data_IF_199140130912
#
_entry.id   IF_199140130912
#
_cell.length_a   1.000
_cell.length_b   1.000
_cell.length_c   1.000
_cell.angle_alpha   90.00
_cell.angle_beta   90.00
_cell.angle_gamma   90.00
#
_symmetry.space_group_name_H-M   'P 1'
#
loop_
_entity.id
_entity.type
_entity.pdbx_description
1 polymer ?
#
# COMPACT_ATOMS: atom_id res chain seq x y z
N UNK A 1 11.38 18.32 16.99
CA UNK A 1 10.71 17.69 15.78
C UNK A 1 10.46 18.75 15.03
N UNK A 2 11.19 18.65 14.04
CA UNK A 2 11.08 20.33 13.26
C UNK A 2 10.77 20.02 11.66
N UNK A 3 9.13 20.62 11.58
CA UNK A 3 8.06 20.52 10.72
C UNK A 3 8.95 21.30 9.77
N UNK A 4 9.39 20.64 8.32
CA UNK A 4 10.04 21.17 7.61
C UNK A 4 9.01 21.47 6.60
N UNK A 5 8.74 22.66 6.42
CA UNK A 5 7.65 23.72 5.57
C UNK A 5 7.79 23.79 4.06
N UNK A 6 7.00 23.41 3.34
CA UNK A 6 6.90 23.21 1.91
C UNK A 6 7.17 24.51 1.18
N UNK A 7 8.20 25.29 0.97
CA UNK A 7 8.73 26.21 -0.22
C UNK A 7 8.41 26.12 -1.36
N UNK A 8 7.11 26.48 -2.30
CA UNK A 8 6.92 26.72 -3.61
C UNK A 8 8.18 27.75 -4.85
N UNK A 9 9.34 27.66 -5.14
CA UNK A 9 10.15 28.31 -5.92
C UNK A 9 9.65 28.40 -7.32
N UNK A 10 8.70 29.72 -7.75
CA UNK A 10 8.94 30.43 -8.76
C UNK A 10 10.17 30.44 -9.92
N UNK A 11 10.57 29.47 -10.53
CA UNK A 11 11.34 29.62 -11.27
C UNK A 11 11.27 30.79 -12.50
N UNK A 12 11.38 31.87 -12.21
CA UNK A 12 11.30 32.42 -13.90
C UNK A 12 12.60 32.22 -15.09
N UNK A 13 12.11 31.95 -15.85
CA UNK A 13 13.23 31.23 -16.96
C UNK A 13 13.99 31.98 -18.16
N UNK A 14 14.58 33.06 -17.80
CA UNK A 14 15.73 33.91 -18.35
C UNK A 14 16.04 33.04 -19.92
N UNK A 15 15.36 33.77 -20.70
CA UNK A 15 16.40 33.11 -22.21
C UNK A 15 17.46 33.72 -22.34
N UNK A 16 18.61 33.07 -22.57
CA UNK A 16 20.08 33.49 -23.00
C UNK A 16 20.23 32.32 -24.74
N UNK A 17 19.76 33.65 -25.85
CA UNK A 17 20.36 33.08 -26.82
C UNK A 17 22.08 33.21 -27.07
N UNK A 18 22.02 32.06 -27.41
CA UNK A 18 23.54 31.77 -27.94
C UNK A 18 24.06 30.89 -29.01
N UNK A 19 24.67 31.51 -29.62
CA UNK A 19 25.75 30.96 -31.00
C UNK A 19 25.47 29.73 -31.16
N UNK A 20 25.03 28.93 -31.69
CA UNK A 20 25.63 27.78 -31.82
C UNK A 20 26.84 27.45 -32.90
N UNK A 21 27.39 26.74 -32.38
CA UNK A 21 28.74 26.35 -33.07
C UNK A 21 28.00 24.76 -33.25
N UNK A 22 28.49 24.58 -34.67
CA UNK A 22 27.98 23.20 -34.81
C UNK A 22 29.53 22.05 -34.18
N UNK A 23 28.62 21.19 -33.34
CA UNK A 23 30.16 20.15 -32.99
C UNK A 23 29.54 19.13 -33.55
N UNK A 24 30.77 18.29 -34.50
CA UNK A 24 30.59 16.92 -34.43
C UNK A 24 29.85 15.66 -33.97
N UNK A 25 29.09 15.09 -34.04
CA UNK A 25 28.57 13.95 -33.61
C UNK A 25 29.47 13.33 -32.75
N UNK A 26 29.90 13.45 -31.78
CA UNK A 26 30.39 12.37 -30.71
C UNK A 26 30.10 10.35 -31.17
N UNK A 27 30.30 10.11 -31.62
CA UNK A 27 29.25 8.35 -31.25
C UNK A 27 29.35 7.72 -30.27
N UNK A 28 28.10 7.46 -29.80
CA UNK A 28 27.67 7.42 -28.74
C UNK A 28 28.18 6.07 -28.54
N UNK A 29 29.30 5.70 -27.67
CA UNK A 29 29.86 4.47 -27.12
C UNK A 29 28.37 3.17 -26.72
N UNK A 30 28.18 2.13 -27.69
CA UNK A 30 26.82 1.67 -26.99
C UNK A 30 26.92 1.23 -25.20
N UNK A 31 26.15 0.83 -24.48
CA UNK A 31 26.17 1.23 -22.99
C UNK A 31 26.46 -0.45 -23.11
N UNK A 32 27.24 -0.81 -22.08
CA UNK A 32 27.71 -1.66 -21.64
C UNK A 32 27.03 -2.90 -21.45
N UNK A 33 27.49 -4.40 -21.81
CA UNK A 33 25.90 -5.32 -21.67
C UNK A 33 25.64 -5.15 -20.26
N UNK A 34 24.19 -5.41 -20.12
CA UNK A 34 23.60 -5.42 -18.83
C UNK A 34 23.78 -6.86 -18.26
N UNK A 35 24.10 -6.71 -16.94
CA UNK A 35 24.63 -8.47 -16.47
C UNK A 35 23.83 -9.25 -16.66
N UNK A 36 23.13 -10.50 -16.82
CA UNK A 36 22.65 -11.67 -17.08
C UNK A 36 21.86 -11.68 -15.99
N UNK A 37 20.61 -10.86 -15.27
CA UNK A 37 20.08 -10.96 -13.80
C UNK A 37 19.85 -12.52 -14.08
N UNK A 38 20.22 -13.53 -13.47
CA UNK A 38 19.10 -14.57 -12.97
C UNK A 38 18.35 -14.62 -11.52
N UNK A 39 16.52 -14.34 -12.40
CA UNK A 39 15.77 -14.77 -10.83
C UNK A 39 15.57 -15.59 -10.59
N UNK A 40 16.49 -16.95 -10.45
CA UNK A 40 15.98 -18.36 -10.13
C UNK A 40 17.13 -18.78 -9.50
N UNK A 41 18.23 -18.07 -8.96
CA UNK A 41 19.74 -18.22 -7.68
C UNK A 41 19.34 -17.15 -6.69
N UNK A 42 19.10 -17.81 -5.51
CA UNK A 42 19.11 -16.96 -4.12
C UNK A 42 20.09 -16.10 -4.10
N UNK A 43 19.77 -15.36 -3.48
CA UNK A 43 20.85 -14.14 -3.15
C UNK A 43 21.75 -13.72 -3.98
N UNK A 44 22.16 -12.78 -3.61
CA UNK A 44 23.37 -11.58 -4.93
C UNK A 44 24.89 -11.48 -4.27
N UNK A 45 25.78 -11.54 -5.19
CA UNK A 45 27.11 -11.62 -4.70
C UNK A 45 27.24 -9.83 -4.09
N UNK A 46 26.51 -8.89 -4.38
CA UNK A 46 26.93 -7.57 -4.14
C UNK A 46 25.53 -6.40 -4.39
N UNK A 47 25.95 -5.73 -3.26
CA UNK A 47 24.88 -4.76 -3.20
C UNK A 47 24.49 -3.98 -4.62
N UNK A 48 24.99 -3.62 -5.82
CA UNK A 48 25.05 -3.49 -6.55
C UNK A 48 24.04 -4.04 -7.56
N UNK A 49 24.90 -5.26 -7.52
CA UNK A 49 24.02 -6.72 -7.99
C UNK A 49 22.52 -6.61 -7.50
N UNK A 50 22.14 -6.84 -6.44
CA UNK A 50 21.27 -6.49 -5.87
C UNK A 50 20.27 -5.79 -6.02
N UNK A 51 20.69 -4.42 -6.01
CA UNK A 51 19.68 -3.68 -6.50
C UNK A 51 18.73 -3.81 -7.83
N UNK A 52 20.02 -3.96 -8.43
CA UNK A 52 19.51 -4.52 -10.22
C UNK A 52 18.61 -5.88 -9.92
N UNK A 53 18.53 -6.92 -9.17
CA UNK A 53 18.15 -8.04 -9.50
C UNK A 53 16.38 -7.85 -8.72
N UNK A 54 17.07 -6.71 -7.59
CA UNK A 54 15.60 -6.57 -7.02
C UNK A 54 14.20 -5.16 -8.19
N UNK A 55 14.87 -4.41 -8.78
CA UNK A 55 14.40 -3.60 -9.71
C UNK A 55 13.80 -5.01 -10.67
N UNK A 56 14.47 -5.98 -11.08
CA UNK A 56 13.87 -6.91 -12.32
C UNK A 56 13.52 -7.63 -11.89
N UNK A 57 13.02 -8.32 -10.33
CA UNK A 57 12.20 -8.84 -10.09
C UNK A 57 11.19 -8.62 -9.35
N UNK A 58 10.42 -7.26 -9.28
CA UNK A 58 9.53 -6.40 -8.85
C UNK A 58 9.16 -6.52 -10.13
N UNK A 59 9.69 -5.99 -11.51
CA UNK A 59 9.12 -5.63 -12.78
C UNK A 59 8.22 -6.90 -13.10
N UNK A 60 8.98 -8.24 -12.60
CA UNK A 60 8.72 -9.36 -12.96
C UNK A 60 7.10 -9.69 -12.40
N UNK A 61 7.28 -9.88 -10.78
CA UNK A 61 6.37 -9.93 -9.88
C UNK A 61 4.96 -9.05 -10.77
N UNK A 62 5.28 -7.64 -10.47
CA UNK A 62 4.14 -6.58 -11.17
C UNK A 62 3.13 -7.21 -12.44
N UNK A 63 3.94 -7.79 -13.18
CA UNK A 63 3.87 -8.57 -14.89
C UNK A 63 2.75 -10.00 -14.39
N UNK A 64 3.41 -10.65 -13.43
CA UNK A 64 2.60 -11.97 -13.31
C UNK A 64 1.65 -11.65 -12.12
N UNK A 65 1.28 -10.40 -11.65
CA UNK A 65 0.08 -10.00 -10.85
C UNK A 65 -1.07 -9.44 -11.87
N UNK A 66 -0.64 -8.80 -12.23
CA UNK A 66 -1.50 -7.77 -13.41
C UNK A 66 -2.77 -8.26 -13.40
N UNK A 67 -3.22 -9.61 -13.65
CA UNK A 67 -4.27 -10.44 -13.96
C UNK A 67 -5.04 -10.06 -12.71
N UNK A 68 -4.43 -10.45 -11.13
CA UNK A 68 -5.44 -10.74 -9.80
C UNK A 68 -5.23 -8.94 -9.39
N UNK A 69 -4.57 -8.20 -10.18
CA UNK A 69 -4.74 -6.40 -9.88
C UNK A 69 -6.08 -6.02 -10.71
N UNK A 70 -6.02 -6.38 -12.02
CA UNK A 70 -7.32 -6.15 -12.67
C UNK A 70 -8.67 -6.50 -12.11
N UNK A 71 -8.52 -8.07 -11.69
CA UNK A 71 -9.44 -8.36 -10.68
C UNK A 71 -9.92 -7.10 -9.87
N UNK A 72 -8.93 -6.90 -8.80
CA UNK A 72 -8.76 -6.33 -7.74
C UNK A 72 -9.70 -4.90 -8.01
N UNK A 73 -9.22 -3.81 -9.26
CA UNK A 73 -9.97 -3.07 -9.81
C UNK A 73 -11.03 -3.24 -10.06
N UNK A 74 -11.61 -4.39 -10.31
CA UNK A 74 -12.84 -4.07 -11.48
C UNK A 74 -13.96 -5.23 -10.43
N UNK A 75 -13.39 -5.21 -8.88
CA UNK A 75 -14.62 -5.85 -7.65
C UNK A 75 -15.93 -5.37 -7.99
N UNK A 76 -17.10 -6.01 -7.67
CA UNK A 76 -18.30 -5.65 -8.19
C UNK A 76 -18.82 -4.36 -7.16
N UNK A 77 -18.21 -4.28 -5.84
CA UNK A 77 -18.31 -3.68 -4.60
C UNK A 77 -17.72 -2.28 -5.21
N UNK A 78 -16.92 -1.66 -5.85
CA UNK A 78 -16.36 -0.59 -6.21
C UNK A 78 -17.24 -0.52 -7.04
N UNK A 79 -17.81 -0.87 -8.16
CA UNK A 79 -18.82 -0.27 -9.11
C UNK A 79 -19.87 0.33 -8.87
N UNK A 80 -20.05 -0.09 -8.02
CA UNK A 80 -21.37 -0.71 -7.03
C UNK A 80 -21.90 0.87 -6.12
N UNK A 81 -20.34 1.35 -5.53
CA UNK A 81 -20.44 2.70 -4.97
C UNK A 81 -20.18 3.60 -5.99
N UNK A 82 -19.42 3.43 -6.57
CA UNK A 82 -19.50 4.51 -8.10
C UNK A 82 -20.69 4.57 -8.46
N UNK A 83 -21.83 3.81 -9.16
CA UNK A 83 -22.98 4.02 -9.08
C UNK A 83 -24.12 4.80 -7.95
N UNK A 84 -23.96 4.67 -6.86
CA UNK A 84 -24.40 4.91 -5.52
C UNK A 84 -25.43 4.28 -4.87
N UNK A 85 -25.25 2.81 -5.39
CA UNK A 85 -26.27 1.56 -5.28
C UNK A 85 -26.18 0.70 -4.08
N UNK A 86 -24.59 1.14 -3.24
CA UNK A 86 -24.54 0.60 -2.26
C UNK A 86 -24.97 1.06 -1.01
N UNK A 87 -25.74 0.91 0.26
CA UNK A 87 -26.39 1.14 1.35
C UNK A 87 -25.17 1.93 2.00
N UNK A 88 -25.42 2.92 2.78
CA UNK A 88 -24.18 3.46 3.47
C UNK A 88 -23.75 2.25 5.05
N UNK A 89 -24.32 1.54 4.99
CA UNK A 89 -24.33 0.17 6.04
C UNK A 89 -23.42 -0.03 5.57
N UNK A 90 -23.01 -0.56 4.48
CA UNK A 90 -22.26 -1.72 3.95
C UNK A 90 -21.12 -1.01 3.66
N UNK A 91 -21.14 0.24 3.46
CA UNK A 91 -19.62 1.50 3.28
C UNK A 91 -19.10 1.40 5.11
N UNK A 92 -20.12 1.43 5.86
CA UNK A 92 -19.33 1.33 6.93
C UNK A 92 -19.12 -0.25 7.73
N UNK A 93 -19.74 -1.27 7.02
CA UNK A 93 -19.15 -2.33 7.40
C UNK A 93 -17.58 -2.80 7.15
N UNK A 94 -17.17 -1.60 6.00
CA UNK A 94 -15.35 -1.66 5.43
C UNK A 94 -14.98 -0.50 6.69
N UNK A 95 -15.41 0.25 6.67
CA UNK A 95 -14.47 1.10 7.88
C UNK A 95 -14.25 -0.04 9.29
N UNK A 96 -15.33 -1.17 9.74
CA UNK A 96 -15.18 -1.76 10.67
C UNK A 96 -14.38 -2.80 10.58
N UNK A 97 -13.84 -3.55 9.24
CA UNK A 97 -13.20 -4.97 8.67
C UNK A 97 -11.50 -4.04 8.77
N UNK A 98 -11.70 -2.27 8.45
CA UNK A 98 -10.24 -1.40 8.16
C UNK A 98 -9.49 -1.40 9.83
N UNK A 99 -10.59 -1.66 10.67
CA UNK A 99 -10.20 -0.91 12.39
C UNK A 99 -9.71 -2.24 13.07
N UNK A 100 -10.20 -3.56 12.28
CA UNK A 100 -9.09 -4.58 12.67
C UNK A 100 -8.15 -4.81 12.38
N UNK A 101 -7.83 -4.25 10.68
CA UNK A 101 -6.94 -4.50 9.70
C UNK A 101 -5.54 -3.55 10.37
N UNK A 102 -5.96 -2.63 10.14
CA UNK A 102 -4.85 -1.21 10.97
C UNK A 102 -4.18 -1.42 11.94
N UNK A 103 -4.86 -1.64 13.06
CA UNK A 103 -4.90 -2.55 14.60
C UNK A 103 -3.51 -3.71 14.54
N UNK A 104 -3.84 -4.71 13.59
CA UNK A 104 -3.02 -5.76 13.45
C UNK A 104 -1.75 -5.38 12.49
N UNK A 105 -1.82 -4.52 11.50
CA UNK A 105 -0.83 -3.98 10.78
C UNK A 105 0.46 -3.20 11.15
N UNK A 106 -0.51 -2.44 12.06
CA UNK A 106 0.75 -1.75 13.03
C UNK A 106 1.75 -2.34 14.35
N UNK A 107 1.02 -3.59 14.58
CA UNK A 107 1.69 -4.37 14.84
C UNK A 107 2.70 -5.04 14.37
N UNK A 108 2.04 -6.07 13.46
CA UNK A 108 3.17 -6.09 12.51
C UNK A 108 3.89 -5.94 11.63
N UNK A 109 3.84 -4.82 11.21
CA UNK A 109 4.90 -3.18 10.52
C UNK A 109 6.27 -2.89 12.08
N UNK A 110 5.34 -3.28 13.51
CA UNK A 110 6.14 -2.59 14.44
C UNK A 110 6.90 -3.65 14.75
N UNK A 111 6.86 -4.88 14.17
CA UNK A 111 7.89 -6.13 14.75
C UNK A 111 8.65 -6.43 13.85
N UNK A 112 8.18 -5.89 12.16
CA UNK A 112 9.01 -5.94 11.32
C UNK A 112 10.29 -4.90 11.30
N UNK A 113 9.69 -3.52 12.10
CA UNK A 113 10.91 -2.86 12.28
C UNK A 113 11.63 -2.94 13.33
N UNK A 114 11.45 -3.92 14.10
CA UNK A 114 12.13 -4.44 15.64
C UNK A 114 13.53 -5.19 14.74
N UNK A 115 13.33 -6.19 13.64
CA UNK A 115 13.75 -6.92 13.12
C UNK A 115 14.80 -6.81 12.15
N UNK A 116 14.13 -5.55 11.39
CA UNK A 116 14.89 -5.33 10.11
C UNK A 116 15.90 -3.93 10.14
N UNK A 117 14.61 -2.51 10.73
CA UNK A 117 15.30 -1.50 10.58
C UNK A 117 16.26 -0.93 11.33
N UNK A 118 17.37 -0.06 11.14
CA UNK A 118 18.67 -0.17 12.01
C UNK A 118 18.66 1.73 11.84
N UNK A 119 18.83 2.23 13.08
CA UNK A 119 19.08 3.46 13.27
C UNK A 119 19.47 4.24 12.57
N UNK A 120 20.25 3.81 11.64
CA UNK A 120 21.15 4.84 10.55
C UNK A 120 20.95 3.84 9.27
N UNK A 121 19.76 3.54 8.94
CA UNK A 121 19.74 2.81 7.98
C UNK A 121 18.32 2.80 7.48
N UNK A 122 17.61 1.85 6.62
CA UNK A 122 16.13 1.71 6.47
C UNK A 122 15.18 2.23 7.92
N UNK A 123 14.17 2.70 7.63
CA UNK A 123 13.19 3.07 8.36
C UNK A 123 11.82 2.45 7.61
N UNK A 124 11.79 1.61 6.83
CA UNK A 124 10.81 1.56 5.88
C UNK A 124 9.53 0.66 7.03
N UNK A 125 9.97 -0.31 7.62
CA UNK A 125 8.78 -0.95 8.31
C UNK A 125 8.14 -0.08 9.87
N UNK A 126 9.24 1.17 10.26
CA UNK A 126 8.73 2.14 10.94
C UNK A 126 7.62 2.99 10.51
N UNK A 127 8.22 3.80 9.17
CA UNK A 127 7.34 4.06 8.53
C UNK A 127 6.23 3.58 8.14
N UNK A 128 6.03 2.68 7.19
CA UNK A 128 4.64 1.80 7.84
C UNK A 128 3.81 1.84 8.92
N UNK A 129 4.21 1.30 10.02
CA UNK A 129 3.73 0.74 11.58
C UNK A 129 3.43 2.80 11.63
N UNK A 130 4.54 4.06 11.39
CA UNK A 130 3.37 5.18 11.94
C UNK A 130 2.62 5.61 10.87
N UNK A 131 2.10 5.20 9.42
CA UNK A 131 1.16 5.44 8.61
C UNK A 131 0.17 4.43 9.36
N UNK A 132 0.56 3.88 9.64
CA UNK A 132 -0.90 3.06 10.19
C UNK A 132 -1.45 4.00 11.73
N UNK A 133 -0.67 3.99 12.53
CA UNK A 133 -1.23 5.08 14.08
C UNK A 133 -1.60 6.52 13.62
N UNK A 134 -1.40 6.96 11.82
CA UNK A 134 -1.77 8.21 11.51
C UNK A 134 -3.09 7.67 10.98
N UNK A 135 -3.70 6.61 10.28
CA UNK A 135 -4.52 6.51 9.30
C UNK A 135 -6.03 5.91 10.49
N UNK A 136 -5.63 5.57 11.60
CA UNK A 136 -6.29 4.88 12.53
C UNK A 136 -7.23 6.11 13.00
N UNK A 137 -6.93 7.31 13.05
CA UNK A 137 -7.81 8.64 14.00
C UNK A 137 -9.04 9.13 12.38
N UNK A 138 -8.38 9.01 11.78
CA UNK A 138 -8.69 9.39 10.50
C UNK A 138 -9.95 8.28 10.27
N UNK A 139 -9.78 6.97 10.74
CA UNK A 139 -11.13 6.11 10.58
C UNK A 139 -12.04 5.96 11.71
N UNK A 140 -11.74 6.65 12.89
CA UNK A 140 -12.41 6.85 13.98
C UNK A 140 -13.35 7.92 13.51
N UNK A 141 -12.70 8.85 12.53
CA UNK A 141 -13.81 10.09 11.66
C UNK A 141 -14.70 9.61 11.17
N UNK A 142 -13.99 8.85 10.55
CA UNK A 142 -15.03 8.06 9.13
C UNK A 142 -16.08 7.23 9.73
N UNK A 143 -16.08 6.68 10.70
CA UNK A 143 -16.50 5.85 11.74
C UNK A 143 -17.77 6.40 11.59
N UNK A 144 -17.51 7.63 13.05
CA UNK A 144 -18.85 8.53 13.44
C UNK A 144 -19.54 9.16 12.44
N UNK A 145 -19.30 9.43 11.56
CA UNK A 145 -20.03 9.69 10.20
C UNK A 145 -20.73 8.93 9.69
N UNK A 146 -20.81 7.54 9.81
CA UNK A 146 -21.49 6.34 9.16
C UNK A 146 -22.24 5.81 10.43
N UNK A 147 -22.08 6.39 11.42
CA UNK A 147 -22.80 6.14 12.84
C UNK A 147 -22.09 4.69 13.59
N UNK A 148 -20.75 4.49 13.65
CA UNK A 148 -20.02 3.75 14.39
C UNK A 148 -19.13 4.87 14.97
N UNK A 149 -19.61 4.32 16.23
CA UNK A 149 -18.18 5.05 17.71
C UNK A 149 -16.98 3.52 17.48
N UNK A 150 -15.97 4.10 17.85
CA UNK A 150 -14.84 2.93 18.28
C UNK A 150 -15.28 1.88 19.28
N UNK A 151 -16.37 2.09 19.88
CA UNK A 151 -16.59 0.81 20.84
C UNK A 151 -17.50 -0.16 19.46
N UNK A 152 -18.41 0.73 18.70
CA UNK A 152 -18.89 -0.13 17.92
C UNK A 152 -18.17 -0.85 16.86
N UNK A 153 -16.44 -0.69 16.29
CA UNK A 153 -16.01 -0.65 15.45
C UNK A 153 -15.18 -1.83 16.13
N UNK A 154 -14.48 -1.61 17.44
CA UNK A 154 -14.23 -2.73 18.55
C UNK A 154 -14.97 -4.04 18.62
N UNK A 155 -16.46 -4.16 18.39
CA UNK A 155 -17.51 -5.17 18.94
C UNK A 155 -17.59 -6.11 17.50
N UNK A 156 -17.07 -5.07 16.39
CA UNK A 156 -17.50 -5.75 15.07
C UNK A 156 -16.94 -6.69 14.88
N UNK A 157 -18.30 -8.20 14.55
CA UNK A 157 -17.65 -9.32 14.07
C UNK A 157 -17.02 -9.10 12.75
N UNK A 158 -15.63 -9.33 12.44
CA UNK A 158 -15.06 -9.22 11.38
C UNK A 158 -15.22 -10.32 10.17
N UNK A 159 -15.57 -10.67 8.85
CA UNK A 159 -16.46 -11.35 7.93
C UNK A 159 -14.51 -11.95 7.71
N UNK A 160 -14.42 -13.32 7.97
CA UNK A 160 -13.10 -14.12 7.46
C UNK A 160 -12.46 -13.93 6.77
N UNK A 161 -13.22 -13.83 5.25
CA UNK A 161 -12.61 -13.93 4.48
C UNK A 161 -11.51 -12.31 4.12
N UNK A 162 -12.57 -11.06 4.85
CA UNK A 162 -11.67 -9.90 4.75
C UNK A 162 -10.83 -10.14 5.89
N UNK A 163 -10.45 -10.72 6.75
CA UNK A 163 -9.29 -10.74 7.47
C UNK A 163 -8.27 -11.97 7.26
N UNK A 164 -8.47 -12.60 5.96
CA UNK A 164 -7.50 -13.12 5.54
C UNK A 164 -6.28 -12.46 5.41
N UNK A 165 -6.06 -11.07 4.48
CA UNK A 165 -5.30 -9.92 4.32
C UNK A 165 -3.97 -9.92 5.62
N UNK A 166 -5.12 -9.44 6.81
CA UNK A 166 -4.05 -8.86 8.39
C UNK A 166 -3.14 -9.80 8.58
N UNK A 167 -4.41 -11.40 8.41
CA UNK A 167 -3.36 -12.75 8.76
C UNK A 167 -2.48 -12.68 8.22
N UNK A 168 -2.38 -12.58 7.02
CA UNK A 168 -1.10 -12.68 5.77
C UNK A 168 0.23 -12.03 6.43
N UNK A 169 -0.28 -10.73 6.51
CA UNK A 169 0.37 -9.76 6.93
C UNK A 169 1.11 -10.12 7.73
N UNK A 170 0.20 -10.55 9.14
CA UNK A 170 1.02 -11.20 10.31
C UNK A 170 1.67 -12.37 10.32
N UNK A 171 1.49 -13.07 9.60
CA UNK A 171 2.13 -14.17 8.58
C UNK A 171 3.55 -13.79 7.87
N UNK A 172 3.58 -13.15 7.53
CA UNK A 172 4.83 -12.01 6.91
C UNK A 172 5.69 -11.69 7.97
N UNK A 173 5.32 -10.94 8.66
CA UNK A 173 6.14 -10.75 10.18
C UNK A 173 6.55 -11.74 10.68
N UNK A 174 5.95 -12.77 10.72
CA UNK A 174 6.54 -13.71 12.01
C UNK A 174 7.09 -14.53 11.14
N UNK A 175 7.08 -14.52 9.79
CA UNK A 175 8.15 -15.91 9.26
C UNK A 175 8.79 -16.19 7.98
N UNK A 176 8.93 -14.61 7.41
CA UNK A 176 8.98 -14.13 5.97
C UNK A 176 10.64 -13.80 6.14
N UNK A 177 11.72 -13.08 5.31
CA UNK A 177 12.77 -13.04 5.18
C UNK A 177 12.07 -11.10 4.67
N UNK A 178 12.58 -10.21 4.76
CA UNK A 178 12.86 -8.51 5.01
C UNK A 178 12.79 -8.60 3.03
N UNK A 179 13.33 -9.05 2.02
CA UNK A 179 13.20 -8.88 0.81
C UNK A 179 11.58 -9.38 0.66
N UNK A 180 10.97 -10.23 0.91
CA UNK A 180 9.38 -11.32 0.86
C UNK A 180 8.78 -10.22 1.62
N UNK A 181 8.86 -9.35 2.67
CA UNK A 181 8.13 -8.51 3.14
C UNK A 181 7.82 -7.07 2.41
N UNK A 182 9.32 -6.86 2.12
CA UNK A 182 8.93 -4.90 1.25
C UNK A 182 8.62 -5.51 0.00
N UNK A 183 8.88 -6.59 -0.54
CA UNK A 183 8.22 -6.73 -2.05
C UNK A 183 6.42 -7.11 -1.90
N UNK A 184 5.59 -7.97 -1.21
CA UNK A 184 4.60 -7.73 -0.73
C UNK A 184 3.88 -6.23 -0.84
N UNK A 185 4.58 -5.73 0.14
CA UNK A 185 3.73 -4.38 0.02
C UNK A 185 3.75 -3.44 -0.54
N UNK A 186 5.45 -3.80 -1.35
CA UNK A 186 5.41 -2.51 -2.53
C UNK A 186 4.32 -2.60 -3.76
N UNK A 187 4.37 -3.86 -4.02
CA UNK A 187 3.21 -4.20 -4.89
C UNK A 187 1.73 -3.73 -4.31
N UNK A 188 1.29 -4.57 -3.45
CA UNK A 188 -0.29 -4.71 -2.89
C UNK A 188 -0.77 -2.99 -3.06
N UNK A 189 0.56 -2.26 -1.77
CA UNK A 189 0.00 -0.50 -1.94
C UNK A 189 -0.66 0.29 -2.83
N UNK A 190 0.02 -0.41 -4.66
CA UNK A 190 -0.47 0.85 -5.52
C UNK A 190 -1.61 0.42 -5.73
N UNK A 191 -2.00 -1.14 -6.06
CA UNK A 191 -3.53 -0.82 -6.09
C UNK A 191 -4.64 -0.97 -5.16
N UNK A 192 -4.12 -1.28 -4.17
CA UNK A 192 -5.10 -0.56 -2.58
C UNK A 192 -5.36 0.93 -3.02
N UNK A 193 -4.45 1.47 -3.24
CA UNK A 193 -4.49 3.52 -3.00
C UNK A 193 -5.02 3.67 -4.26
N UNK A 194 -5.11 3.10 -5.21
CA UNK A 194 -6.13 3.42 -6.77
C UNK A 194 -7.53 2.82 -6.35
N UNK A 195 -7.64 1.78 -5.62
CA UNK A 195 -8.94 1.73 -4.84
C UNK A 195 -9.86 3.01 -3.99
N UNK A 196 -8.57 2.94 -2.98
CA UNK A 196 -8.92 3.78 -2.43
C UNK A 196 -9.20 5.66 -2.61
N UNK A 197 -8.50 5.79 -3.77
CA UNK A 197 -8.87 7.39 -4.64
C UNK A 197 -10.34 6.89 -5.46
N UNK A 198 -10.72 5.95 -6.02
CA UNK A 198 -12.08 5.66 -6.19
C UNK A 198 -13.16 5.49 -5.12
N UNK A 199 -12.90 5.26 -3.99
CA UNK A 199 -13.97 5.36 -3.07
C UNK A 199 -14.33 6.70 -2.45
N UNK A 200 -12.73 7.29 -2.57
CA UNK A 200 -12.64 9.19 -2.43
C UNK A 200 -13.29 9.62 -3.08
N UNK A 201 -13.47 9.43 -4.45
CA UNK A 201 -14.42 10.14 -5.67
C UNK A 201 -16.07 9.78 -4.96
N UNK A 202 -16.09 8.81 -5.25
CA UNK A 202 -17.50 8.21 -5.14
C UNK A 202 -18.30 9.00 -3.81
N UNK A 203 -17.26 8.76 -2.66
CA UNK A 203 -17.89 9.05 -1.41
C UNK A 203 -18.31 10.56 -0.92
N UNK A 204 -17.15 11.52 -2.02
CA UNK A 204 -17.65 12.75 -2.13
C UNK A 204 -18.44 13.27 -3.27
N UNK A 205 -18.54 12.74 -4.57
CA UNK A 205 -19.26 13.57 -5.56
C UNK A 205 -20.79 12.37 -5.57
N UNK A 206 -20.73 11.51 -4.92
CA UNK A 206 -21.83 10.61 -5.30
C UNK A 206 -22.83 10.39 -3.97
N UNK A 207 -22.00 10.05 -2.77
CA UNK A 207 -22.44 10.10 -1.05
C UNK A 207 -22.62 11.40 -0.54
N UNK A 208 -22.10 12.43 -1.10
CA UNK A 208 -21.85 13.49 -0.63
C UNK A 208 -21.30 13.63 0.70
N UNK A 209 -20.20 13.04 1.14
CA UNK A 209 -19.86 13.22 2.27
C UNK A 209 -18.75 14.30 2.23
N UNK A 210 -18.46 15.02 3.22
CA UNK A 210 -17.98 15.83 3.81
C UNK A 210 -15.60 15.65 3.51
N UNK A 211 -15.09 16.36 3.07
CA UNK A 211 -13.78 16.06 3.02
C UNK A 211 -12.87 15.66 4.34
N UNK A 212 -13.62 16.17 5.39
CA UNK A 212 -12.96 15.71 6.86
C UNK A 212 -13.35 14.12 6.75
N UNK A 213 -14.95 14.02 6.60
CA UNK A 213 -15.24 12.60 6.83
C UNK A 213 -14.49 11.70 6.00
N UNK A 214 -14.12 11.63 4.63
CA UNK A 214 -13.23 11.19 3.98
C UNK A 214 -11.95 10.94 4.11
N UNK A 215 -11.58 11.76 4.67
CA UNK A 215 -9.51 11.81 4.94
C UNK A 215 -8.78 10.60 4.94
N UNK A 216 -9.75 10.07 5.48
CA UNK A 216 -9.12 8.12 5.57
C UNK A 216 -8.45 7.54 3.81
N UNK A 217 -9.68 7.64 3.32
CA UNK A 217 -9.44 7.30 1.85
C UNK A 217 -8.61 8.40 0.77
N UNK A 218 -8.78 9.41 1.57
CA UNK A 218 -7.75 10.58 0.89
C UNK A 218 -5.89 9.80 1.41
N UNK A 219 -6.03 9.67 2.67
CA UNK A 219 -4.84 9.33 3.37
C UNK A 219 -4.02 8.06 2.47
N UNK A 220 -4.88 7.38 2.18
CA UNK A 220 -4.57 6.16 1.17
C UNK A 220 -4.33 6.11 -0.15
N UNK A 221 -4.90 6.95 -0.85
CA UNK A 221 -5.25 7.50 -2.08
C UNK A 221 -4.18 8.23 -2.42
N UNK A 222 -3.28 8.83 -1.44
CA UNK A 222 -1.72 10.12 -2.19
C UNK A 222 -0.68 8.61 -1.86
N UNK A 223 0.13 8.89 -3.25
CA UNK A 223 1.46 7.97 -3.16
C UNK A 223 2.23 8.54 -2.08
N UNK A 224 3.11 7.81 -1.35
CA UNK A 224 4.11 8.03 -0.16
C UNK A 224 4.82 8.31 -1.12
N UNK A 225 5.57 9.34 -1.14
CA UNK A 225 6.93 9.68 -1.78
C UNK A 225 7.98 9.17 -0.93
N UNK A 226 8.88 8.35 -2.18
CA UNK A 226 10.12 7.63 -1.86
C UNK A 226 9.86 6.10 -1.59
N UNK A 227 8.58 5.56 -1.60
CA UNK A 227 8.09 4.14 -1.01
C UNK A 227 8.93 3.22 -1.56
N UNK A 228 8.77 3.51 -3.33
CA UNK A 228 9.23 2.61 -3.75
C UNK A 228 11.02 2.36 -4.02
N UNK A 229 11.00 3.43 -3.88
CA UNK A 229 13.09 3.36 -3.27
C UNK A 229 13.45 2.56 -2.58
N UNK A 230 12.80 3.15 -1.43
CA UNK A 230 13.07 2.50 -0.30
C UNK A 230 13.33 1.08 -0.07
N UNK A 231 11.55 0.86 -0.64
CA UNK A 231 11.31 -0.60 -0.99
C UNK A 231 12.42 -1.89 -1.58
N UNK A 232 12.52 -1.19 -2.85
CA UNK A 232 13.56 -1.44 -3.81
C UNK A 232 14.79 -1.48 -2.60
N UNK A 233 15.06 -1.04 -2.12
CA UNK A 233 16.78 -1.27 -1.24
C UNK A 233 16.11 -1.86 -0.37
N UNK A 234 15.24 -1.91 0.35
CA UNK A 234 15.43 -3.36 1.56
C UNK A 234 15.32 -4.92 0.59
N UNK A 235 14.62 -4.97 -0.02
CA UNK A 235 14.86 -5.91 -0.91
C UNK A 235 15.97 -6.16 -1.48
N UNK A 236 17.10 -5.52 -1.87
CA UNK A 236 18.29 -5.17 -2.61
C UNK A 236 18.87 -6.22 -1.18
N UNK A 237 18.80 -5.41 0.16
CA UNK A 237 19.22 -6.14 1.48
C UNK A 237 18.86 -7.57 1.41
N UNK A 238 17.54 -7.51 1.48
CA UNK A 238 17.38 -9.03 1.50
C UNK A 238 18.01 -9.98 0.45
N UNK A 239 18.23 -9.46 -0.63
CA UNK A 239 18.64 -10.47 -1.86
C UNK A 239 20.41 -10.73 -1.43
N UNK A 240 21.02 -9.45 -0.88
CA UNK A 240 22.30 -9.84 -0.33
C UNK A 240 22.47 -10.32 0.92
N UNK A 241 21.81 -10.90 1.65
CA UNK A 241 21.39 -11.58 2.41
C UNK A 241 21.26 -13.05 2.28
N UNK A 242 20.71 -13.46 0.93
CA UNK A 242 20.51 -14.56 0.56
C UNK A 242 19.28 -15.14 0.02
N UNK A 243 18.18 -13.54 0.40
CA UNK A 243 16.68 -14.43 -0.33
C UNK A 243 16.79 -15.27 -1.54
N UNK A 244 15.84 -15.59 -1.75
CA UNK A 244 15.61 -16.46 -2.90
C UNK A 244 13.86 -15.70 -3.59
N UNK A 245 14.58 -15.34 -4.71
CA UNK A 245 13.31 -14.44 -5.52
C UNK A 245 11.92 -15.40 -5.83
N UNK A 246 11.94 -16.66 -5.63
CA UNK A 246 11.00 -17.52 -6.07
C UNK A 246 9.88 -17.19 -4.20
N UNK A 247 10.24 -17.36 -3.25
CA UNK A 247 10.26 -16.86 -2.00
C UNK A 247 9.14 -15.94 -1.79
N UNK A 248 10.25 -14.58 -2.32
CA UNK A 248 9.65 -13.34 -2.43
C UNK A 248 8.19 -13.37 -3.27
N UNK A 249 8.42 -13.75 -4.53
CA UNK A 249 7.28 -14.30 -5.96
C UNK A 249 5.92 -14.77 -5.04
N UNK A 250 6.14 -15.59 -4.35
CA UNK A 250 5.45 -16.55 -3.57
C UNK A 250 4.79 -15.51 -2.14
N UNK A 251 5.13 -14.59 -2.02
CA UNK A 251 4.89 -13.79 -1.19
C UNK A 251 4.27 -12.49 -1.22
N UNK A 252 4.20 -11.92 -2.30
CA UNK A 252 3.46 -10.58 -3.04
C UNK A 252 2.37 -11.80 -3.82
N UNK A 253 2.18 -12.57 -4.02
CA UNK A 253 1.01 -13.32 -4.92
C UNK A 253 0.75 -13.87 -4.38
N UNK A 254 0.56 -14.58 -2.66
CA UNK A 254 -0.11 -14.99 -1.70
C UNK A 254 -1.12 -13.35 -1.22
N UNK A 255 0.14 -12.22 -0.94
CA UNK A 255 -0.80 -10.75 -0.25
C UNK A 255 -1.52 -10.63 -1.20
N UNK A 256 -1.32 -10.47 -2.86
CA UNK A 256 -2.60 -9.86 -3.03
C UNK A 256 -3.44 -10.84 -3.73
N UNK A 257 -3.26 -12.22 -3.48
CA UNK A 257 -4.99 -13.02 -3.53
C UNK A 257 -5.54 -12.97 -2.50
N UNK A 258 -5.01 -12.66 -1.62
CA UNK A 258 -5.90 -11.93 -0.24
C UNK A 258 -6.21 -10.54 -0.13
N UNK A 259 -5.81 -9.65 -0.87
CA UNK A 259 -6.37 -8.55 -1.38
C UNK A 259 -7.70 -8.71 -1.72
N UNK A 260 -7.70 -9.30 -2.99
CA UNK A 260 -8.89 -9.55 -3.79
C UNK A 260 -10.12 -10.02 -2.81
N UNK A 261 -9.74 -11.15 -1.64
CA UNK A 261 -10.08 -11.58 -0.86
C UNK A 261 -10.88 -10.52 0.11
N UNK A 262 -10.25 -9.58 0.74
CA UNK A 262 -10.68 -8.54 0.93
C UNK A 262 -11.93 -7.68 0.68
N UNK A 263 -11.25 -6.98 -1.06
CA UNK A 263 -12.15 -6.20 -1.89
C UNK A 263 -13.80 -7.36 -2.21
N UNK A 264 -13.57 -8.15 -2.35
CA UNK A 264 -14.78 -9.56 -2.68
C UNK A 264 -15.66 -9.17 -1.46
N UNK A 265 -15.21 -9.94 -0.18
CA UNK A 265 -15.96 -9.74 1.02
C UNK A 265 -16.35 -8.39 1.09
N UNK A 266 -15.93 -7.06 0.65
CA UNK A 266 -16.97 -6.19 0.41
C UNK A 266 -17.93 -5.74 0.18
N UNK A 267 -18.14 -6.89 -0.88
CA UNK A 267 -19.35 -6.66 -1.46
C UNK A 267 -20.41 -8.09 -0.98
N UNK A 268 -20.19 -8.44 0.33
CA UNK A 268 -21.33 -9.35 0.89
C UNK A 268 -21.70 -8.50 1.81
N UNK A 269 -22.89 -8.90 2.26
CA UNK A 269 -23.55 -8.18 3.53
C UNK A 269 -22.90 -8.18 4.53
N UNK A 270 -22.52 -7.02 5.36
CA UNK A 270 -22.10 -7.38 6.75
C UNK A 270 -22.31 -8.77 7.27
N UNK A 271 -21.41 -9.63 7.55
CA UNK A 271 -21.42 -10.69 8.51
C UNK A 271 -22.35 -10.75 9.86
N UNK A 272 -22.15 -9.65 10.76
CA UNK A 272 -22.90 -9.23 11.62
C UNK A 272 -23.79 -7.92 11.09
N UNK A 273 -25.13 -7.70 11.82
CA UNK A 273 -25.57 -6.57 11.92
C UNK A 273 -25.03 -5.54 12.87
N UNK A 274 -24.26 -4.99 12.05
CA UNK A 274 -23.80 -3.57 13.16
C UNK A 274 -24.35 -3.42 13.98
N UNK A 275 -23.76 -3.00 15.21
CA UNK A 275 -24.42 -2.70 16.33
C UNK A 275 -25.35 -1.09 15.91
N UNK A 276 -26.90 -1.47 16.06
CA UNK A 276 -27.26 -0.39 15.70
C UNK A 276 -27.03 0.60 16.94
N UNK A 277 -26.76 1.86 17.10
CA UNK A 277 -26.19 2.61 18.00
C UNK A 277 -27.81 2.87 18.20
N UNK A 278 -28.60 3.03 19.05
CA UNK A 278 -29.66 3.63 19.38
C UNK A 278 -29.70 4.89 19.98
N UNK A 279 -30.73 5.81 19.62
CA UNK A 279 -29.97 6.91 20.03
C UNK A 279 -29.74 7.17 21.52
N UNK A 280 -29.32 7.88 21.97
CA UNK A 280 -29.25 8.31 22.98
C UNK A 280 -29.83 8.49 24.09
N UNK A 281 -30.19 7.18 24.99
CA UNK A 281 -30.85 6.66 25.85
C UNK A 281 -31.03 8.36 26.68
N UNK A 282 -32.13 9.33 27.12
CA UNK A 282 -32.61 10.10 27.28
C UNK A 282 -31.77 10.43 28.95
#
# INVERSE_FOLDING_TARGET
MKLKTLVKVLAVGLVLVGTHVPSTPREATPPPPQPHINLDVCGAPSLPVARVKARALITQIRADLAAVEEEIRHVPFLSAVEAGTVPVAQIAAVAAEEYSIIRSDMQSFTSMAQRWDTPNGSHFFSDLAAGEALALPLLLTFGAHVGLDEQALAAYEPRPKAQTYPSRVAGIAANADRASAAASFLVNFGVFGENMARLRAALSGVYGFAPEAIAFFTFFAEPIPGFEEDALEVIAVGLLEGACPRDVRRSARLLQAYELDFWQAAADPPGSPLPVIGPPMP
#
